data_IF_346583156234
#
_entry.id   IF_346583156234
#
_cell.length_a   1.000
_cell.length_b   1.000
_cell.length_c   1.000
_cell.angle_alpha   90.00
_cell.angle_beta   90.00
_cell.angle_gamma   90.00
#
_symmetry.space_group_name_H-M   'P 1'
#
loop_
_entity.id
_entity.type
_entity.pdbx_description
1 polymer ?
#
# COMPACT_ATOMS: atom_id res chain seq x y z
N UNK A 1 -8.00 -12.90 -0.82
CA UNK A 1 -7.46 -12.30 -0.04
C UNK A 1 -7.30 -12.96 1.15
N UNK A 2 -6.70 -12.51 2.41
CA UNK A 2 -6.69 -13.03 4.09
C UNK A 2 -7.51 -12.21 4.46
N UNK A 3 -7.55 -12.34 5.92
CA UNK A 3 -8.48 -11.59 7.14
C UNK A 3 -7.68 -10.64 7.63
N UNK A 4 -5.61 -10.71 7.71
CA UNK A 4 -4.73 -9.87 7.67
C UNK A 4 -4.64 -8.91 6.95
N UNK A 5 -4.93 -9.05 5.30
CA UNK A 5 -5.20 -8.16 4.03
C UNK A 5 -6.35 -7.26 4.21
N UNK A 6 -7.53 -7.90 4.84
CA UNK A 6 -8.85 -6.97 4.86
C UNK A 6 -8.39 -6.24 6.02
N UNK A 7 -8.14 -6.36 7.38
CA UNK A 7 -7.66 -5.35 8.29
C UNK A 7 -6.82 -4.09 7.65
N UNK A 8 -5.63 -4.88 7.22
CA UNK A 8 -4.74 -3.44 6.70
C UNK A 8 -5.60 -2.66 5.66
N UNK A 9 -6.17 -2.77 4.93
CA UNK A 9 -6.90 -2.49 3.34
C UNK A 9 -8.28 -1.31 4.72
N UNK A 10 -8.77 -2.02 5.61
CA UNK A 10 -9.86 -1.38 6.35
C UNK A 10 -8.82 -0.45 7.29
N UNK A 11 -8.06 -0.57 7.54
CA UNK A 11 -7.02 0.61 7.99
C UNK A 11 -7.01 2.12 6.91
N UNK A 12 -6.25 0.95 5.91
CA UNK A 12 -6.33 2.39 4.70
C UNK A 12 -7.38 3.07 4.16
N UNK A 13 -8.80 2.56 5.00
CA UNK A 13 -9.62 2.75 4.37
C UNK A 13 -10.08 4.32 5.15
N UNK A 14 -9.13 4.38 6.35
CA UNK A 14 -9.60 5.33 7.60
C UNK A 14 -8.55 6.25 6.90
N UNK A 15 -7.42 6.20 6.12
CA UNK A 15 -6.14 6.69 6.19
C UNK A 15 -6.61 8.04 5.78
N UNK A 16 -6.52 9.12 6.04
CA UNK A 16 -6.42 10.52 5.80
C UNK A 16 -5.53 11.39 5.68
N UNK A 17 -4.19 11.79 4.96
CA UNK A 17 -3.31 12.42 5.09
C UNK A 17 -3.02 13.37 3.94
N UNK A 18 -2.81 14.69 3.78
CA UNK A 18 -2.98 15.47 2.15
C UNK A 18 -3.74 15.38 0.97
N UNK A 19 -3.58 14.88 0.36
CA UNK A 19 -4.19 14.24 -0.92
C UNK A 19 -4.72 12.70 -1.04
N UNK A 20 -3.77 11.80 -0.43
CA UNK A 20 -4.10 10.74 0.34
C UNK A 20 -6.08 10.82 0.60
N UNK A 21 -6.57 10.16 -0.59
CA UNK A 21 -8.12 9.48 -0.28
C UNK A 21 -8.06 8.11 0.23
N UNK A 22 -7.63 7.69 1.32
CA UNK A 22 -7.69 5.97 1.98
C UNK A 22 -8.88 5.39 1.33
N UNK A 23 -10.84 6.02 1.03
CA UNK A 23 -11.58 5.07 0.72
C UNK A 23 -11.27 5.44 -0.79
N UNK A 24 -10.78 5.66 -1.44
CA UNK A 24 -10.43 5.25 -3.06
C UNK A 24 -9.45 4.36 -3.11
N UNK A 25 -8.03 4.50 -2.29
CA UNK A 25 -7.11 3.26 -2.51
C UNK A 25 -7.71 2.45 -2.22
N UNK A 26 -8.48 1.90 -1.20
CA UNK A 26 -9.26 0.79 -0.25
C UNK A 26 -9.71 0.12 -1.29
N UNK A 27 -11.33 1.13 -2.26
CA UNK A 27 -12.33 0.22 -3.07
C UNK A 27 -10.81 -0.07 -4.55
N UNK A 28 -9.87 0.84 -5.01
CA UNK A 28 -9.05 0.25 -6.23
C UNK A 28 -8.42 -1.04 -5.66
N UNK A 29 -7.96 -1.10 -4.57
CA UNK A 29 -7.31 -1.89 -4.15
C UNK A 29 -7.88 -3.72 -4.24
N UNK A 30 -9.11 -3.53 -3.97
CA UNK A 30 -10.17 -4.63 -3.59
C UNK A 30 -10.45 -4.95 -5.10
N UNK A 31 -10.99 -4.11 -5.86
CA UNK A 31 -11.10 -4.19 -7.44
C UNK A 31 -10.19 -4.43 -8.20
N UNK A 32 -8.71 -4.51 -7.93
CA UNK A 32 -7.78 -4.95 -8.78
C UNK A 32 -7.06 -5.90 -7.59
N UNK A 33 -7.61 -6.48 -6.85
CA UNK A 33 -7.13 -7.81 -6.32
C UNK A 33 -6.06 -8.66 -6.53
N UNK A 34 -6.41 -8.96 -8.27
CA UNK A 34 -5.31 -10.01 -9.03
C UNK A 34 -4.02 -9.11 -9.41
N UNK A 35 -4.33 -8.21 -9.27
CA UNK A 35 -2.65 -7.45 -9.43
C UNK A 35 -1.55 -6.93 -8.50
N UNK A 36 -2.10 -7.89 -6.89
CA UNK A 36 -1.18 -7.56 -6.03
C UNK A 36 -0.99 -8.78 -5.06
N UNK A 37 -0.27 -8.99 -4.67
CA UNK A 37 0.41 -9.91 -3.84
C UNK A 37 -0.03 -9.82 -2.09
N UNK A 38 0.79 -8.61 -1.85
CA UNK A 38 0.54 -8.12 -0.32
C UNK A 38 0.30 -6.51 -0.34
N UNK A 39 -0.28 -5.73 0.80
CA UNK A 39 -0.09 -4.79 0.76
C UNK A 39 0.16 -3.98 2.11
N UNK A 40 0.79 -2.96 2.37
CA UNK A 40 1.55 -2.49 3.43
C UNK A 40 1.54 -1.01 3.72
N UNK A 41 0.32 -0.55 4.45
CA UNK A 41 0.46 1.12 5.04
C UNK A 41 1.64 1.61 5.94
N UNK A 42 2.81 2.12 5.79
CA UNK A 42 3.48 3.33 6.82
C UNK A 42 3.09 4.64 7.28
N UNK A 43 3.91 5.01 8.42
CA UNK A 43 4.02 6.09 9.22
C UNK A 43 5.42 6.59 9.62
N UNK A 44 6.02 7.59 8.90
CA UNK A 44 7.83 7.85 8.96
C UNK A 44 8.20 6.57 8.97
N UNK A 45 7.76 5.74 7.77
CA UNK A 45 8.73 4.70 7.37
C UNK A 45 8.90 3.17 8.50
N UNK A 46 8.01 3.63 9.55
CA UNK A 46 7.34 2.29 10.45
C UNK A 46 6.09 1.25 10.07
N UNK A 47 6.10 0.41 9.55
CA UNK A 47 5.10 -0.89 9.64
C UNK A 47 3.73 -0.20 10.38
N UNK A 48 2.47 -0.06 10.02
CA UNK A 48 1.49 0.53 10.27
C UNK A 48 0.67 -0.37 11.54
N UNK A 49 0.97 -1.19 12.48
CA UNK A 49 0.23 -1.72 13.77
C UNK A 49 0.28 -0.70 14.54
N UNK A 50 -0.44 0.41 14.90
CA UNK A 50 -0.79 1.32 15.71
C UNK A 50 -2.06 0.87 16.75
N UNK A 51 -1.49 0.25 17.37
CA UNK A 51 -2.59 -0.31 18.76
C UNK A 51 -3.10 1.01 19.72
N UNK A 52 -2.61 1.54 18.74
CA UNK A 52 -2.69 3.67 19.68
C UNK A 52 -4.04 3.85 19.39
N UNK A 53 -5.12 4.27 20.41
CA UNK A 53 -6.26 5.03 20.25
C UNK A 53 -6.01 6.23 19.35
N UNK A 54 -6.14 6.16 18.16
CA UNK A 54 -6.21 7.64 17.25
C UNK A 54 -7.42 8.49 17.60
N UNK A 55 -7.48 9.99 18.56
CA UNK A 55 -8.77 10.23 18.90
C UNK A 55 -9.94 10.82 18.11
N UNK A 56 -9.15 11.05 17.32
CA UNK A 56 -9.84 11.34 15.59
C UNK A 56 -10.76 10.49 14.86
N UNK A 57 -9.95 8.87 15.25
CA UNK A 57 -10.65 8.15 13.96
C UNK A 57 -9.68 8.05 12.71
N UNK A 58 -9.06 8.83 12.61
CA UNK A 58 -7.74 9.11 11.41
C UNK A 58 -6.84 8.25 11.44
N UNK A 59 -6.23 7.82 10.42
CA UNK A 59 -5.09 7.04 10.54
C UNK A 59 -3.91 7.94 9.54
N UNK A 60 -2.92 7.89 10.34
CA UNK A 60 -2.00 9.28 9.30
C UNK A 60 -0.81 7.66 9.05
N UNK A 61 -1.23 7.98 7.54
CA UNK A 61 -0.01 7.14 6.50
C UNK A 61 0.38 7.97 5.49
N UNK A 62 1.38 7.58 5.38
CA UNK A 62 2.44 8.86 4.34
C UNK A 62 2.70 7.97 3.45
N UNK A 63 2.64 6.55 3.40
CA UNK A 63 3.30 5.83 2.07
C UNK A 63 2.58 4.35 2.19
N UNK A 64 2.03 4.32 1.28
CA UNK A 64 1.94 2.39 0.93
C UNK A 64 2.66 1.65 0.14
N UNK A 65 2.99 0.41 0.70
CA UNK A 65 3.69 -0.24 -0.24
C UNK A 65 3.08 -1.65 -1.16
N UNK A 66 2.93 -1.74 -2.47
CA UNK A 66 2.12 -3.02 -2.43
C UNK A 66 2.97 -3.60 -3.57
N UNK A 67 3.35 -4.74 -3.11
CA UNK A 67 3.59 -6.25 -3.65
C UNK A 67 2.97 -6.39 -4.63
N UNK A 68 4.17 -6.71 -6.47
CA UNK A 68 3.52 -7.68 -7.16
C UNK A 68 4.27 -7.90 -7.94
N UNK A 69 3.33 -9.16 -8.85
CA UNK A 69 4.65 -9.35 -10.24
C UNK A 69 4.52 -8.66 -10.88
N UNK A 70 6.43 -9.22 -11.47
CA UNK A 70 6.57 -8.06 -12.38
C UNK A 70 5.67 -7.00 -13.85
N UNK A 71 4.91 -8.28 -14.04
CA UNK A 71 3.80 -8.16 -15.48
C UNK A 71 2.65 -7.02 -14.88
N UNK A 72 2.54 -7.10 -13.50
CA UNK A 72 1.63 -6.52 -12.96
C UNK A 72 1.79 -5.07 -12.61
N UNK A 73 3.18 -4.34 -12.47
CA UNK A 73 3.35 -3.08 -12.47
C UNK A 73 2.98 -1.78 -13.25
N UNK A 74 2.98 -2.28 -14.51
CA UNK A 74 2.20 -0.80 -15.21
C UNK A 74 0.84 -1.02 -15.02
N UNK A 75 0.35 -1.58 -14.91
CA UNK A 75 -1.15 -1.48 -14.71
C UNK A 75 -1.45 -0.97 -12.97
N UNK A 76 -0.91 -1.67 -12.41
CA UNK A 76 -1.16 -1.14 -11.05
C UNK A 76 -0.61 0.61 -10.86
N UNK A 77 0.76 1.04 -11.76
CA UNK A 77 0.80 1.93 -11.56
C UNK A 77 -0.33 3.14 -12.37
N UNK A 78 -0.82 2.42 -13.62
CA UNK A 78 -1.54 3.24 -14.34
C UNK A 78 -3.09 3.40 -12.92
N UNK A 79 -3.34 2.91 -12.23
CA UNK A 79 -4.35 3.07 -11.13
C UNK A 79 -3.80 3.92 -10.19
N UNK A 80 -3.01 3.79 -9.68
CA UNK A 80 -1.91 4.30 -8.74
C UNK A 80 -2.22 6.23 -8.86
N UNK A 81 -1.41 6.40 -10.02
CA UNK A 81 -1.68 7.67 -10.29
C UNK A 81 -2.89 8.37 -10.19
N UNK A 82 -3.51 7.44 -10.37
CA UNK A 82 -5.35 8.58 -9.95
C UNK A 82 -5.09 8.53 -8.79
N UNK A 83 -4.82 8.06 -7.99
CA UNK A 83 -4.92 8.43 -6.76
C UNK A 83 -4.27 9.64 -6.21
N UNK A 84 -3.17 10.47 -7.20
CA UNK A 84 -2.51 11.77 -6.86
C UNK A 84 -1.51 11.60 -5.90
N UNK A 85 -0.52 10.85 -6.05
CA UNK A 85 0.49 10.55 -4.97
C UNK A 85 1.40 11.99 -5.04
N UNK A 86 2.54 12.25 -4.84
CA UNK A 86 3.76 12.70 -4.70
C UNK A 86 4.62 12.42 -5.44
N UNK A 87 5.21 10.96 -4.81
CA UNK A 87 5.74 10.31 -5.77
C UNK A 87 5.44 8.84 -5.89
N UNK A 88 5.75 7.76 -6.78
CA UNK A 88 5.96 6.34 -6.99
C UNK A 88 6.98 6.27 -7.22
N UNK A 89 7.43 4.89 -6.66
CA UNK A 89 8.76 4.68 -6.83
C UNK A 89 8.65 2.78 -6.84
N UNK A 90 8.82 2.45 -8.13
CA UNK A 90 9.00 1.16 -8.28
C UNK A 90 10.50 0.38 -7.75
N UNK A 91 10.39 -0.81 -7.22
CA UNK A 91 11.89 -1.50 -6.44
C UNK A 91 11.77 -2.61 -6.90
N UNK A 92 12.73 -3.45 -7.29
CA UNK A 92 12.81 -4.67 -7.12
C UNK A 92 13.68 -5.38 -5.99
N UNK A 93 13.89 -4.20 -4.78
CA UNK A 93 14.52 -4.31 -3.70
C UNK A 93 13.74 -4.66 -2.39
N UNK A 94 14.63 -5.18 -1.40
CA UNK A 94 14.12 -6.52 -0.62
C UNK A 94 13.43 -6.18 0.52
N UNK A 95 12.33 -5.36 0.63
CA UNK A 95 11.73 -4.62 1.58
C UNK A 95 10.77 -5.56 2.35
N UNK A 96 9.94 -5.26 1.35
CA UNK A 96 8.65 -6.39 1.13
C UNK A 96 8.90 -7.52 1.00
N UNK A 97 10.14 -7.52 0.23
CA UNK A 97 10.08 -9.12 -0.47
C UNK A 97 10.85 -10.28 1.22
N UNK A 98 11.51 -9.13 1.94
CA UNK A 98 12.31 -9.78 3.26
C UNK A 98 10.61 -9.72 4.59
N UNK A 99 10.32 -8.73 4.35
CA UNK A 99 8.85 -9.18 5.41
C UNK A 99 7.98 -10.07 5.13
N UNK A 100 7.85 -10.68 3.52
CA UNK A 100 6.94 -11.75 3.26
C UNK A 100 8.21 -13.03 2.91
N UNK A 101 9.50 -12.77 3.24
CA UNK A 101 10.37 -13.67 3.16
C UNK A 101 10.23 -14.63 1.87
N UNK A 102 9.85 -13.84 0.51
CA UNK A 102 10.02 -14.18 -0.63
C UNK A 102 10.97 -13.73 -1.16
N UNK A 103 11.70 -14.67 -1.79
CA UNK A 103 12.99 -13.84 -2.82
C UNK A 103 12.24 -14.73 -4.13
N UNK A 104 11.21 -14.40 -4.60
CA UNK A 104 11.12 -14.49 -6.23
C UNK A 104 11.87 -13.42 -7.14
N UNK A 105 12.12 -13.88 -7.59
CA UNK A 105 12.81 -12.92 -8.74
C UNK A 105 11.77 -12.70 -10.32
N UNK A 106 10.67 -12.72 -9.68
CA UNK A 106 9.53 -11.74 -10.87
C UNK A 106 8.69 -10.95 -10.10
N UNK A 107 9.19 -10.69 -8.69
CA UNK A 107 8.53 -9.58 -8.04
C UNK A 107 9.14 -8.13 -7.94
N UNK A 108 8.28 -7.36 -7.70
CA UNK A 108 8.48 -5.37 -7.87
C UNK A 108 7.45 -5.06 -6.36
N UNK A 109 8.02 -4.27 -5.59
CA UNK A 109 7.57 -3.33 -4.66
C UNK A 109 7.25 -1.77 -5.11
N UNK A 110 5.74 -1.64 -5.32
CA UNK A 110 5.22 -0.07 -5.99
C UNK A 110 5.58 0.67 -4.37
N UNK A 111 5.90 1.90 -4.00
CA UNK A 111 6.22 2.65 -3.13
C UNK A 111 5.12 3.68 -3.49
N UNK A 112 4.37 4.07 -2.95
CA UNK A 112 3.57 5.33 -2.80
C UNK A 112 3.57 6.29 -1.99
N UNK A 113 3.79 7.82 -1.84
CA UNK A 113 3.82 8.88 -1.20
C UNK A 113 3.03 9.92 -1.15
N UNK A 114 2.23 10.11 -0.01
CA UNK A 114 2.21 11.56 -0.38
C UNK A 114 2.54 12.58 1.27
N UNK A 115 2.83 13.37 0.47
CA UNK A 115 3.85 14.49 1.61
C UNK A 115 2.76 15.82 1.82
#
# INVERSE_FOLDING_TARGET
>A
MNKQQELVLELISLARNNRLNGKQIHKDLIKNQHLWISVYGFFGGLPVVTLRDMYDGYFHIDSIYIMCRNVHVTELETIIKHWNPHDINVTNTDFVARINDEWEHNLATILVWWD
#
